data_IF_325270382264
#
_entry.id   IF_325270382264
#
_cell.length_a   1.000
_cell.length_b   1.000
_cell.length_c   1.000
_cell.angle_alpha   90.00
_cell.angle_beta   90.00
_cell.angle_gamma   90.00
#
_symmetry.space_group_name_H-M   'P 1'
#
loop_
_entity.id
_entity.type
_entity.pdbx_description
1 polymer ?
#
# COMPACT_ATOMS: atom_id res chain seq x y z
N UNK A 1 -0.47 -29.55 -2.97
CA UNK A 1 -0.73 -29.02 -2.04
C UNK A 1 -0.65 -27.68 -2.29
N UNK A 2 -1.85 -26.59 -2.36
CA UNK A 2 -1.47 -25.29 -2.73
C UNK A 2 -1.26 -24.55 -1.90
N UNK A 3 -1.41 -23.08 -2.17
CA UNK A 3 -1.78 -21.89 -1.68
C UNK A 3 -2.74 -22.08 0.13
N UNK A 4 -3.87 -22.64 -0.28
CA UNK A 4 -5.03 -22.68 0.10
C UNK A 4 -4.60 -23.41 1.78
N UNK A 5 -3.32 -24.63 1.62
CA UNK A 5 -3.22 -25.60 2.53
C UNK A 5 -1.99 -24.23 3.53
N UNK A 6 -1.22 -23.64 2.35
CA UNK A 6 -0.46 -22.96 3.06
C UNK A 6 -0.73 -21.70 4.19
N UNK A 7 -1.88 -21.25 3.35
CA UNK A 7 -2.69 -20.39 4.23
C UNK A 7 -3.71 -20.75 5.06
N UNK A 8 -4.51 -21.96 5.30
CA UNK A 8 -4.72 -22.62 6.43
C UNK A 8 -3.74 -22.68 7.57
N UNK A 9 -3.13 -23.27 6.98
CA UNK A 9 -1.35 -23.60 8.41
C UNK A 9 -1.06 -22.18 8.88
N UNK A 10 -0.84 -20.95 8.19
CA UNK A 10 -0.63 -19.75 9.02
C UNK A 10 -1.60 -19.21 9.42
N UNK A 11 -2.82 -19.35 9.56
CA UNK A 11 -4.09 -19.00 9.92
C UNK A 11 -4.55 -20.08 11.50
N UNK A 12 -4.04 -21.25 11.50
CA UNK A 12 -3.99 -22.35 12.16
C UNK A 12 -2.97 -21.71 13.06
N UNK A 13 -2.25 -21.69 13.28
CA UNK A 13 -0.62 -21.17 13.71
C UNK A 13 -1.24 -19.79 14.40
N UNK A 14 -1.39 -19.13 13.80
CA UNK A 14 -2.04 -17.82 14.03
C UNK A 14 -3.37 -17.87 15.56
N UNK A 15 -4.17 -18.80 15.62
CA UNK A 15 -5.19 -19.19 15.96
C UNK A 15 -4.61 -19.95 17.32
N UNK A 16 -3.68 -20.65 17.44
CA UNK A 16 -2.89 -21.37 17.93
C UNK A 16 -2.00 -20.52 19.19
N UNK A 17 -1.54 -19.43 18.83
CA UNK A 17 -0.73 -18.56 19.86
C UNK A 17 -1.60 -17.33 19.84
N UNK A 18 -2.30 -16.98 21.12
CA UNK A 18 -2.85 -15.54 21.02
C UNK A 18 -1.67 -14.57 21.78
N UNK A 19 -0.83 -14.70 21.94
CA UNK A 19 0.27 -13.55 21.79
C UNK A 19 0.49 -13.00 20.68
N UNK A 20 1.11 -13.86 19.92
CA UNK A 20 1.34 -13.85 18.14
C UNK A 20 0.14 -13.12 17.56
N UNK A 21 -1.04 -13.44 18.12
CA UNK A 21 -2.40 -12.94 17.00
C UNK A 21 -2.02 -11.32 17.83
N UNK A 22 -2.19 -11.16 18.59
CA UNK A 22 -2.18 -10.16 19.87
C UNK A 22 -1.17 -8.88 19.28
N UNK A 23 0.17 -9.76 19.26
CA UNK A 23 1.26 -8.95 18.68
C UNK A 23 1.32 -8.51 16.89
N UNK A 24 0.78 -9.21 15.97
CA UNK A 24 0.23 -9.04 14.36
C UNK A 24 -0.90 -7.98 14.38
N UNK A 25 -2.00 -8.37 14.90
CA UNK A 25 -2.78 -7.09 15.66
C UNK A 25 -2.40 -6.26 15.93
N UNK A 26 -1.47 -5.67 16.73
CA UNK A 26 -0.79 -4.46 17.61
C UNK A 26 -0.03 -3.82 16.16
N UNK A 27 1.01 -4.56 15.46
CA UNK A 27 1.82 -4.53 14.34
C UNK A 27 1.14 -3.56 13.51
N UNK A 28 -0.30 -4.30 12.46
CA UNK A 28 -1.12 -3.54 11.84
C UNK A 28 -1.66 -2.40 12.19
N UNK A 29 -2.38 -2.41 13.32
CA UNK A 29 -2.45 -1.28 13.97
C UNK A 29 -1.74 -0.07 14.33
N UNK A 30 -0.41 -0.23 14.39
CA UNK A 30 0.21 0.81 14.05
C UNK A 30 0.69 2.00 12.95
N UNK A 31 0.71 0.36 12.12
CA UNK A 31 1.50 0.67 11.08
C UNK A 31 0.10 1.05 10.37
N UNK A 32 -0.78 1.01 10.50
CA UNK A 32 -1.81 1.35 9.76
C UNK A 32 -2.48 3.11 10.45
N UNK A 33 -2.36 2.64 11.25
CA UNK A 33 -2.10 4.68 11.82
C UNK A 33 -0.95 5.50 11.40
N UNK A 34 -0.33 4.86 10.97
CA UNK A 34 1.12 5.80 10.94
C UNK A 34 0.87 6.32 9.47
N UNK A 35 0.68 5.25 8.59
CA UNK A 35 0.11 5.54 7.19
C UNK A 35 -0.76 6.74 7.48
N UNK A 36 -2.14 6.81 8.22
CA UNK A 36 -3.09 7.58 7.86
C UNK A 36 -2.66 8.82 8.38
N UNK A 37 -2.00 8.94 9.59
CA UNK A 37 -1.32 10.00 10.74
C UNK A 37 -1.12 11.18 9.26
N UNK A 38 0.16 10.14 8.56
CA UNK A 38 1.10 10.58 7.46
C UNK A 38 -0.23 11.54 6.31
N UNK A 39 -0.61 10.56 6.19
CA UNK A 39 -2.20 11.04 5.30
C UNK A 39 -2.83 12.86 5.58
N UNK A 40 -3.37 12.69 6.94
CA UNK A 40 -3.13 13.34 7.54
C UNK A 40 -2.82 14.79 7.52
N UNK A 41 -1.52 14.72 8.07
CA UNK A 41 -0.16 15.70 7.76
C UNK A 41 -0.09 16.43 6.40
N UNK A 42 -0.44 15.43 5.42
CA UNK A 42 -0.22 16.14 3.94
C UNK A 42 -1.31 16.74 3.89
N UNK A 43 -3.19 16.28 4.42
CA UNK A 43 -4.01 17.19 4.21
C UNK A 43 -4.21 18.81 4.95
N UNK A 44 -3.61 18.65 6.11
CA UNK A 44 -3.22 19.80 7.06
C UNK A 44 -2.61 21.37 6.26
N UNK A 45 -1.21 20.16 5.70
CA UNK A 45 -0.16 20.99 4.95
C UNK A 45 -0.86 21.55 3.67
N UNK A 46 -1.96 21.11 3.27
CA UNK A 46 -1.89 21.54 1.74
C UNK A 46 -3.26 21.75 1.58
N UNK A 47 -3.92 22.01 2.41
CA UNK A 47 -5.38 22.87 2.79
C UNK A 47 -6.30 24.24 3.61
N UNK A 48 -6.54 24.78 2.74
CA UNK A 48 -7.23 25.76 3.19
C UNK A 48 -8.69 25.18 3.20
N UNK A 49 -8.84 23.57 4.04
CA UNK A 49 -10.07 22.85 4.80
C UNK A 49 -9.42 22.51 5.80
N UNK A 50 -10.63 22.45 6.55
CA UNK A 50 -10.12 21.51 8.04
C UNK A 50 -10.29 19.88 7.87
N UNK A 51 -8.69 19.42 7.91
CA UNK A 51 -9.05 18.34 7.60
C UNK A 51 -9.05 17.43 8.98
N UNK A 52 -9.69 15.93 9.31
CA UNK A 52 -9.54 15.61 10.17
C UNK A 52 -8.99 14.15 9.97
N UNK A 53 -8.99 13.53 10.94
CA UNK A 53 -8.88 12.12 11.01
C UNK A 53 -9.50 11.17 10.19
N UNK A 54 -10.64 11.40 10.72
CA UNK A 54 -11.66 10.80 9.86
C UNK A 54 -12.16 10.91 7.91
N UNK A 55 -11.29 12.16 7.60
CA UNK A 55 -11.13 12.38 6.25
C UNK A 55 -10.07 11.65 5.62
N UNK A 56 -8.87 11.54 6.25
CA UNK A 56 -7.74 10.81 6.45
C UNK A 56 -7.84 9.27 6.24
N UNK A 57 -8.60 8.68 6.79
CA UNK A 57 -8.90 7.73 7.35
C UNK A 57 -9.89 6.91 5.93
N UNK A 58 -11.12 7.90 5.84
CA UNK A 58 -11.86 7.21 4.46
C UNK A 58 -11.29 7.79 3.19
N UNK A 59 -10.38 8.44 2.97
CA UNK A 59 -9.57 8.67 1.50
C UNK A 59 -8.73 8.06 1.36
N UNK A 60 -8.39 7.12 2.41
CA UNK A 60 -6.98 6.17 2.53
C UNK A 60 -7.50 4.89 1.91
N UNK A 61 -8.59 4.52 3.09
CA UNK A 61 -9.78 3.15 2.86
C UNK A 61 -10.48 3.28 1.35
N UNK A 62 -10.91 4.35 1.07
CA UNK A 62 -11.25 4.62 -0.40
C UNK A 62 -10.31 3.89 -1.60
N UNK A 63 -9.16 4.65 -1.39
CA UNK A 63 -8.28 4.53 -2.49
C UNK A 63 -7.44 3.01 -2.22
N UNK A 64 -7.32 2.34 -1.68
CA UNK A 64 -7.03 0.37 -0.97
C UNK A 64 -7.61 0.44 -1.96
N UNK A 65 -9.20 0.06 -1.85
CA UNK A 65 -10.04 -0.53 -1.82
C UNK A 65 -10.09 -0.43 -3.82
N UNK A 66 -10.23 0.56 -4.29
CA UNK A 66 -10.20 0.92 -5.45
C UNK A 66 -8.76 0.55 -6.27
N UNK A 67 -7.72 1.02 -5.64
CA UNK A 67 -6.39 0.24 -6.48
C UNK A 67 -6.38 -1.13 -6.62
N UNK A 68 -7.36 -1.91 -5.42
CA UNK A 68 -6.92 -3.48 -5.39
C UNK A 68 -8.12 -3.91 -6.48
N UNK A 69 -9.07 -3.24 -6.53
CA UNK A 69 -10.15 -3.26 -7.95
C UNK A 69 -9.95 -2.95 -9.22
N UNK A 70 -8.95 -1.94 -9.44
CA UNK A 70 -8.45 -1.30 -10.85
C UNK A 70 -6.92 -1.53 -10.71
N UNK A 71 -5.78 -2.44 -10.47
CA UNK A 71 -4.69 -2.40 -10.44
C UNK A 71 -4.07 -1.83 -11.75
N UNK A 72 -3.46 -0.64 -11.80
CA UNK A 72 -2.40 0.23 -12.99
C UNK A 72 -0.93 -0.34 -12.63
N UNK A 73 -0.40 0.00 -13.40
CA UNK A 73 1.05 -0.13 -13.01
C UNK A 73 1.01 1.15 -11.88
N UNK A 74 2.23 1.01 -11.03
CA UNK A 74 2.62 2.14 -9.97
C UNK A 74 1.39 2.48 -9.42
N UNK A 75 0.21 2.50 -9.61
CA UNK A 75 -0.95 2.72 -9.50
C UNK A 75 -1.32 4.12 -10.13
N UNK A 76 -0.67 4.61 -10.86
CA UNK A 76 -0.85 5.94 -11.44
C UNK A 76 -2.44 5.71 -12.19
N UNK A 77 -2.75 7.02 -12.06
CA UNK A 77 -4.84 7.10 -12.06
C UNK A 77 -5.55 6.43 -11.43
N UNK A 78 -5.10 5.34 -11.06
CA UNK A 78 -6.44 4.84 -10.37
C UNK A 78 -6.51 5.39 -8.60
N UNK A 79 -5.09 5.40 -7.91
CA UNK A 79 -4.79 6.05 -6.83
C UNK A 79 -5.48 7.52 -6.77
N UNK A 80 -5.16 8.53 -8.25
CA UNK A 80 -5.91 9.61 -8.09
C UNK A 80 -7.02 10.11 -8.57
N UNK A 81 -8.02 8.90 -8.84
CA UNK A 81 -8.92 8.58 -8.77
C UNK A 81 -9.79 8.77 -7.75
N UNK A 82 -9.38 7.70 -6.99
CA UNK A 82 -10.55 7.16 -5.75
C UNK A 82 -9.52 8.04 -4.58
N UNK A 83 -8.59 8.83 -4.13
CA UNK A 83 -8.34 9.39 -3.64
C UNK A 83 -8.68 10.68 -3.61
N UNK A 84 -9.19 11.15 -4.85
CA UNK A 84 -9.61 12.68 -5.16
C UNK A 84 -10.59 12.93 -4.98
N UNK A 85 -12.09 11.00 -5.45
CA UNK A 85 -13.09 11.30 -5.14
C UNK A 85 -13.57 11.34 -4.24
N UNK A 86 -12.64 10.17 -3.18
CA UNK A 86 -12.52 10.46 -1.56
C UNK A 86 -12.80 11.76 -1.20
N UNK A 87 -12.03 12.22 -0.92
CA UNK A 87 -11.61 14.01 -0.75
C UNK A 87 -13.46 14.83 -1.02
N UNK A 88 -13.85 14.86 -2.50
CA UNK A 88 -15.09 14.97 -2.89
C UNK A 88 -16.22 14.91 -1.93
N UNK A 89 -15.88 13.84 -1.10
CA UNK A 89 -17.15 13.10 -0.20
C UNK A 89 -17.14 14.69 0.55
N UNK A 90 -16.16 15.10 1.17
CA UNK A 90 -15.74 15.85 2.20
C UNK A 90 -15.88 17.64 1.56
N UNK A 91 -16.55 17.57 0.65
CA UNK A 91 -17.07 18.90 0.08
C UNK A 91 -15.56 19.71 -0.65
N UNK A 92 -14.12 19.04 -1.07
CA UNK A 92 -13.62 19.68 -1.52
C UNK A 92 -13.54 19.55 -3.08
N UNK A 93 -13.10 20.77 -3.30
CA UNK A 93 -13.17 20.89 -4.71
C UNK A 93 -12.56 20.29 -5.82
N UNK A 94 -13.09 19.58 -6.86
CA UNK A 94 -11.85 18.60 -7.81
C UNK A 94 -10.41 19.38 -8.43
N UNK A 95 -10.55 20.42 -8.58
CA UNK A 95 -8.94 20.69 -8.77
C UNK A 95 -7.93 20.49 -7.31
N UNK A 96 -8.40 20.91 -6.57
CA UNK A 96 -7.31 20.94 -5.22
C UNK A 96 -7.26 18.96 -5.05
N UNK A 97 -8.80 19.08 -5.09
CA UNK A 97 -8.73 17.00 -4.19
C UNK A 97 -7.79 16.26 -5.20
N UNK A 98 -7.76 16.74 -6.95
CA UNK A 98 -6.81 16.11 -7.26
C UNK A 98 -5.49 16.32 -7.44
N UNK A 99 -5.42 17.74 -7.12
CA UNK A 99 -3.64 18.04 -6.98
C UNK A 99 -3.08 17.38 -5.55
N UNK A 100 -3.56 17.13 -4.79
CA UNK A 100 -3.54 16.43 -3.47
C UNK A 100 -3.35 15.22 -3.39
N UNK A 101 -3.82 14.82 -4.32
CA UNK A 101 -4.14 13.40 -4.41
C UNK A 101 -2.43 13.00 -5.52
N UNK A 102 -2.49 13.75 -6.54
CA UNK A 102 -1.40 13.77 -7.14
C UNK A 102 0.16 13.78 -6.10
N UNK A 103 0.07 14.75 -5.33
CA UNK A 103 1.51 15.30 -4.56
C UNK A 103 1.46 14.04 -3.13
N UNK A 104 0.61 13.62 -2.60
CA UNK A 104 0.41 12.56 -1.83
C UNK A 104 1.06 11.08 -2.41
N UNK A 105 0.52 11.18 -3.49
CA UNK A 105 0.89 9.57 -4.06
C UNK A 105 2.50 9.60 -4.65
N UNK A 106 2.82 10.53 -5.22
CA UNK A 106 4.37 11.08 -5.80
C UNK A 106 5.43 10.64 -3.83
N UNK A 107 4.94 11.49 -3.46
CA UNK A 107 5.22 11.43 -1.97
C UNK A 107 5.35 9.64 -1.38
N UNK A 108 4.69 9.64 -1.53
CA UNK A 108 4.44 7.95 -0.58
C UNK A 108 5.32 6.85 -1.86
N UNK A 109 5.26 7.17 -3.16
CA UNK A 109 5.99 6.42 -3.93
C UNK A 109 7.46 6.74 -4.58
N UNK A 110 7.65 7.87 -3.84
CA UNK A 110 8.70 8.05 -4.11
C UNK A 110 9.75 7.84 -2.94
N UNK A 111 9.26 8.28 -2.10
CA UNK A 111 9.70 7.05 -0.38
C UNK A 111 9.70 5.80 -0.36
N UNK A 112 8.68 5.72 -0.85
CA UNK A 112 9.04 3.36 -1.31
C UNK A 112 10.13 3.57 -2.18
N UNK A 113 10.56 3.88 -3.13
CA UNK A 113 11.20 3.84 -4.38
C UNK A 113 12.68 4.12 -3.48
N UNK A 114 13.04 5.17 -2.86
CA UNK A 114 14.37 5.47 -1.98
C UNK A 114 14.37 4.69 -1.39
N UNK A 115 13.75 4.25 -0.09
CA UNK A 115 13.74 3.06 1.01
C UNK A 115 14.39 1.75 0.13
N UNK A 116 13.52 1.22 -1.17
CA UNK A 116 13.62 0.46 -1.60
C UNK A 116 15.16 0.19 -2.26
N UNK A 117 15.53 1.52 -2.47
CA UNK A 117 16.93 1.41 -3.49
C UNK A 117 18.21 1.12 -2.14
N UNK A 118 17.94 1.95 -1.50
CA UNK A 118 18.61 2.05 0.12
C UNK A 118 18.82 0.82 0.83
N UNK A 119 17.74 -0.11 0.95
CA UNK A 119 18.07 -1.47 1.65
C UNK A 119 18.78 -2.24 0.94
N UNK A 120 18.07 -2.34 -1.30
CA UNK A 120 19.19 -2.94 -1.81
C UNK A 120 20.60 -2.46 -2.01
N UNK A 121 20.75 -1.76 -1.85
CA UNK A 121 22.69 -1.15 -1.47
C UNK A 121 23.05 -1.52 0.12
N UNK A 122 22.32 -1.30 1.23
CA UNK A 122 22.24 -1.82 2.38
C UNK A 122 22.69 -3.54 1.98
N UNK A 123 21.78 -4.25 1.85
CA UNK A 123 21.68 -5.85 1.95
C UNK A 123 23.16 -6.11 0.75
N UNK A 124 24.01 -5.45 0.31
CA UNK A 124 24.94 -5.14 -1.42
C UNK A 124 24.17 -6.52 -2.37
N UNK A 125 22.79 -6.61 -2.83
CA UNK A 125 21.92 -7.12 -3.61
C UNK A 125 22.18 -6.10 -4.75
N UNK A 126 22.48 -6.20 -5.81
CA UNK A 126 22.28 -5.65 -7.03
C UNK A 126 20.97 -5.95 -7.92
N UNK A 127 20.35 -4.54 -8.56
CA UNK A 127 18.93 -4.74 -9.43
C UNK A 127 19.42 -5.59 -10.34
N UNK A 128 20.44 -6.16 -10.22
CA UNK A 128 20.38 -7.19 -11.61
C UNK A 128 20.27 -9.03 -11.28
N UNK A 129 20.24 -8.55 -9.68
CA UNK A 129 20.08 -9.94 -8.67
C UNK A 129 18.42 -10.07 -8.72
N UNK A 130 17.79 -8.70 -8.41
CA UNK A 130 16.51 -9.15 -8.17
C UNK A 130 15.62 -9.47 -9.52
N UNK A 131 16.16 -8.65 -10.57
CA UNK A 131 15.83 -9.05 -11.90
C UNK A 131 15.68 -10.22 -12.33
N UNK A 132 16.57 -10.85 -12.13
CA UNK A 132 17.13 -12.61 -12.51
C UNK A 132 16.51 -13.21 -11.13
N UNK A 133 16.32 -12.69 -9.66
CA UNK A 133 15.21 -13.81 -9.19
C UNK A 133 14.05 -14.04 -9.74
N UNK A 134 13.33 -12.70 -10.08
CA UNK A 134 12.30 -12.32 -10.40
C UNK A 134 11.66 -13.05 -12.03
N UNK A 135 12.96 -12.99 -12.63
CA UNK A 135 12.40 -13.92 -13.78
C UNK A 135 12.64 -15.68 -13.64
N UNK A 136 13.40 -16.02 -12.98
CA UNK A 136 13.62 -17.40 -12.72
C UNK A 136 11.98 -17.88 -11.59
N UNK A 137 11.03 -17.06 -11.00
CA UNK A 137 10.38 -17.43 -10.45
C UNK A 137 9.27 -17.56 -11.44
N UNK A 138 9.05 -16.16 -12.16
CA UNK A 138 7.97 -16.31 -13.56
C UNK A 138 8.29 -17.67 -14.48
N UNK A 139 9.26 -17.83 -14.69
CA UNK A 139 9.60 -19.31 -15.53
C UNK A 139 9.32 -20.61 -15.03
N UNK A 140 9.49 -20.68 -13.54
CA UNK A 140 8.90 -21.66 -12.62
C UNK A 140 8.14 -21.67 -12.92
N UNK A 141 6.94 -21.10 -12.66
CA UNK A 141 5.59 -20.98 -12.16
C UNK A 141 5.10 -21.83 -13.80
N UNK A 142 5.36 -21.37 -14.81
CA UNK A 142 5.16 -21.58 -16.31
C UNK A 142 5.11 -22.75 -16.66
N UNK A 143 6.48 -23.44 -15.90
CA UNK A 143 6.44 -24.66 -15.80
C UNK A 143 6.13 -25.77 -15.48
N UNK A 144 5.78 -25.46 -14.41
CA UNK A 144 4.34 -26.34 -13.47
C UNK A 144 3.07 -26.44 -14.16
N UNK A 145 2.55 -25.09 -14.52
CA UNK A 145 1.46 -24.91 -14.95
C UNK A 145 1.31 -25.81 -16.54
N UNK A 146 2.65 -26.08 -16.90
CA UNK A 146 2.46 -27.12 -18.25
C UNK A 146 2.99 -28.42 -18.28
N UNK A 147 2.80 -28.80 -17.28
CA UNK A 147 2.49 -30.87 -16.36
C UNK A 147 1.42 -30.89 -15.45
#
# INVERSE_FOLDING_TARGET
CGFLDAFREGFRSLLASPCLACAVVLHSALIWSIVVTGVCIFLLGASNFEADWLMGLTSWTITLAGITVAPTPGFFGAYELFFSGALQLFEVAKDPAVSIALIVHLTQFGFGVLLGLFFLGYEGLSLRDVVSASQAVATGETEEQSR
#
